data_IF_582671444906
#
_entry.id   IF_582671444906
#
_cell.length_a   1.000
_cell.length_b   1.000
_cell.length_c   1.000
_cell.angle_alpha   90.00
_cell.angle_beta   90.00
_cell.angle_gamma   90.00
#
_symmetry.space_group_name_H-M   'P 1'
#
loop_
_entity.id
_entity.type
_entity.pdbx_description
1 polymer ?
#
# COMPACT_ATOMS: atom_id res chain seq x y z
N UNK A 1 -3.54 -31.65 21.27
CA UNK A 1 -3.33 -30.27 20.56
C UNK A 1 -4.42 -29.90 19.22
N UNK A 2 -5.07 -28.82 19.98
CA UNK A 2 -6.22 -28.79 18.88
C UNK A 2 -5.72 -28.10 17.83
N UNK A 3 -6.73 -28.81 16.56
CA UNK A 3 -6.49 -27.61 15.29
C UNK A 3 -7.03 -26.62 15.72
N UNK A 4 -6.26 -25.44 15.43
CA UNK A 4 -6.83 -24.20 15.63
C UNK A 4 -7.48 -23.75 14.58
N UNK A 5 -8.48 -23.13 14.52
CA UNK A 5 -9.04 -23.08 13.40
C UNK A 5 -8.68 -22.11 12.85
N UNK A 6 -8.20 -21.88 11.63
CA UNK A 6 -7.55 -21.19 10.44
C UNK A 6 -8.84 -19.74 10.34
N UNK A 7 -8.04 -18.99 10.83
CA UNK A 7 -8.69 -17.40 10.92
C UNK A 7 -9.71 -17.12 9.17
N UNK A 8 -10.45 -16.29 9.71
CA UNK A 8 -11.21 -16.08 8.17
C UNK A 8 -10.50 -14.48 7.81
N UNK A 9 -10.66 -14.70 6.08
CA UNK A 9 -10.09 -13.54 5.23
C UNK A 9 -10.67 -12.27 5.85
N UNK A 10 -9.87 -11.50 6.09
CA UNK A 10 -10.24 -9.90 6.65
C UNK A 10 -11.25 -8.99 5.53
N UNK A 11 -10.40 -9.25 4.65
CA UNK A 11 -11.62 -9.10 2.99
C UNK A 11 -12.52 -9.34 2.83
N UNK A 12 -12.99 -10.67 2.92
CA UNK A 12 -14.75 -10.56 3.16
C UNK A 12 -15.37 -11.71 4.17
N UNK A 13 -14.27 -11.94 5.28
CA UNK A 13 -15.08 -12.77 6.55
C UNK A 13 -16.22 -13.56 5.95
N UNK A 14 -15.66 -14.60 5.04
CA UNK A 14 -16.36 -15.60 4.76
C UNK A 14 -15.84 -16.74 4.29
N UNK A 15 -14.39 -16.88 3.72
CA UNK A 15 -13.44 -17.99 3.33
C UNK A 15 -12.34 -18.17 4.41
N UNK A 16 -11.49 -18.75 4.67
CA UNK A 16 -9.89 -19.18 5.42
C UNK A 16 -8.77 -18.20 4.97
N UNK A 17 -8.69 -17.94 5.64
CA UNK A 17 -6.97 -16.73 5.45
C UNK A 17 -5.75 -17.49 5.35
N UNK A 18 -5.95 -17.97 4.35
CA UNK A 18 -4.64 -19.17 3.52
C UNK A 18 -3.67 -18.84 2.85
N UNK A 19 -3.91 -17.60 2.38
CA UNK A 19 -2.79 -16.59 1.34
C UNK A 19 -2.02 -15.51 2.22
N UNK A 20 -1.04 -15.04 1.85
CA UNK A 20 -0.12 -13.64 2.69
C UNK A 20 0.14 -12.90 1.27
N UNK A 21 -0.20 -11.59 1.65
CA UNK A 21 0.02 -11.08 0.98
C UNK A 21 1.94 -10.31 0.85
N UNK A 22 2.54 -9.75 0.04
CA UNK A 22 3.59 -9.11 -0.02
C UNK A 22 3.81 -7.91 0.59
N UNK A 23 4.71 -7.26 1.73
CA UNK A 23 4.92 -6.05 2.17
C UNK A 23 5.12 -5.04 1.32
N UNK A 24 6.10 -5.53 0.59
CA UNK A 24 6.71 -4.57 -0.79
C UNK A 24 6.33 -5.50 -2.37
N UNK A 25 5.34 -5.03 -2.59
CA UNK A 25 4.83 -5.98 -4.19
C UNK A 25 5.95 -6.62 -4.96
N UNK A 26 5.76 -7.78 -5.04
CA UNK A 26 7.05 -8.62 -5.92
C UNK A 26 7.09 -8.45 -7.19
N UNK A 27 6.43 -7.11 -8.03
CA UNK A 27 6.70 -6.89 -9.49
C UNK A 27 7.49 -5.32 -8.81
N UNK A 28 7.64 -4.98 -7.52
CA UNK A 28 8.07 -3.59 -7.90
C UNK A 28 9.58 -3.96 -7.24
N UNK A 29 9.55 -5.35 -6.05
CA UNK A 29 10.93 -5.83 -6.06
C UNK A 29 12.08 -5.82 -7.13
N UNK A 30 11.48 -7.10 -7.98
CA UNK A 30 11.66 -7.44 -9.26
C UNK A 30 11.87 -6.58 -9.85
N UNK A 31 11.33 -4.91 -10.17
CA UNK A 31 11.35 -4.40 -11.18
C UNK A 31 12.22 -3.34 -11.27
N UNK A 32 12.65 -2.92 -9.82
CA UNK A 32 13.71 -1.79 -9.27
C UNK A 32 14.76 -2.34 -8.87
N UNK A 33 15.26 -3.32 -8.51
CA UNK A 33 16.12 -4.18 -7.55
C UNK A 33 17.19 -5.33 -9.00
N UNK A 34 16.10 -6.07 -10.13
CA UNK A 34 16.80 -6.87 -10.73
C UNK A 34 16.19 -8.46 -10.21
N UNK A 35 17.13 -9.20 -10.98
CA UNK A 35 17.44 -10.20 -10.66
C UNK A 35 19.05 -10.34 -10.28
N UNK A 36 20.17 -9.63 -10.51
CA UNK A 36 21.31 -9.51 -10.93
C UNK A 36 22.13 -9.10 -9.41
N UNK A 37 22.20 -9.80 -8.60
CA UNK A 37 22.51 -9.50 -7.50
C UNK A 37 21.66 -10.07 -6.34
N UNK A 38 22.39 -10.35 -5.15
CA UNK A 38 22.17 -10.59 -3.68
C UNK A 38 21.34 -9.59 -3.24
N UNK A 39 19.95 -9.86 -3.20
CA UNK A 39 18.55 -9.05 -2.67
C UNK A 39 18.57 -8.93 -0.94
N UNK A 40 19.18 -8.32 -0.67
CA UNK A 40 18.79 -7.63 1.16
C UNK A 40 17.79 -6.94 1.97
N UNK A 41 17.49 -7.63 3.04
CA UNK A 41 15.84 -7.13 3.79
C UNK A 41 16.78 -6.44 5.29
N UNK A 42 16.10 -5.39 5.29
CA UNK A 42 16.29 -4.54 6.44
C UNK A 42 14.91 -4.09 6.65
N UNK A 43 15.33 -4.69 7.96
CA UNK A 43 14.34 -4.22 9.73
C UNK A 43 15.13 -3.25 10.85
N UNK A 44 14.45 -2.36 11.25
CA UNK A 44 14.63 -1.70 12.14
C UNK A 44 16.04 -2.36 13.11
N UNK A 45 15.22 -3.83 13.47
CA UNK A 45 16.41 -4.57 14.44
C UNK A 45 17.45 -5.11 13.66
N UNK A 46 17.28 -5.35 12.47
CA UNK A 46 18.23 -6.58 12.21
C UNK A 46 18.55 -6.07 10.66
N UNK A 47 19.50 -5.68 9.86
CA UNK A 47 20.20 -5.25 8.30
C UNK A 47 20.99 -6.41 7.68
N UNK A 48 20.66 -6.25 7.15
CA UNK A 48 21.97 -6.83 5.62
C UNK A 48 21.25 -8.43 5.81
N UNK A 49 20.04 -8.80 5.85
CA UNK A 49 19.44 -10.27 5.75
C UNK A 49 19.44 -10.60 4.36
N UNK A 50 20.45 -11.49 3.99
CA UNK A 50 20.47 -11.80 2.78
C UNK A 50 19.17 -12.90 2.46
N UNK A 51 18.49 -12.52 0.71
CA UNK A 51 17.09 -12.96 0.82
C UNK A 51 17.43 -13.93 -0.50
N UNK A 52 17.18 -15.35 -1.11
CA UNK A 52 16.93 -16.40 -1.78
C UNK A 52 16.35 -16.14 -2.76
N UNK A 53 15.25 -15.18 -3.02
CA UNK A 53 14.20 -14.30 -4.07
C UNK A 53 13.51 -13.41 -3.38
N UNK A 54 12.95 -12.90 -4.34
CA UNK A 54 11.68 -12.41 -4.41
C UNK A 54 10.23 -12.46 -3.75
N UNK A 55 10.59 -13.64 -3.68
CA UNK A 55 9.12 -14.44 -3.10
C UNK A 55 9.66 -14.85 -1.76
N UNK A 56 10.69 -14.59 -0.83
CA UNK A 56 11.29 -14.92 0.07
C UNK A 56 9.83 -14.90 1.26
N UNK A 57 9.16 -15.10 2.05
CA UNK A 57 8.66 -15.51 3.48
C UNK A 57 8.67 -14.46 3.62
N UNK A 58 9.84 -13.62 4.66
CA UNK A 58 9.99 -12.72 5.17
C UNK A 58 9.31 -11.52 4.54
N UNK A 59 9.65 -11.46 2.98
CA UNK A 59 8.86 -10.37 2.27
C UNK A 59 6.92 -10.34 2.14
N UNK A 60 6.75 -11.01 2.88
CA UNK A 60 5.29 -11.23 3.44
C UNK A 60 5.10 -10.86 4.07
N UNK A 61 3.33 -10.39 4.54
CA UNK A 61 2.92 -10.79 5.52
C UNK A 61 2.39 -11.95 5.91
N UNK A 62 2.19 -12.44 7.36
CA UNK A 62 1.54 -13.66 7.69
C UNK A 62 0.08 -13.85 6.52
N UNK A 63 -0.46 -14.91 6.65
CA UNK A 63 -1.72 -15.67 6.15
C UNK A 63 -2.98 -15.03 6.71
N UNK A 64 -3.73 -13.92 6.07
CA UNK A 64 -4.64 -13.31 6.61
C UNK A 64 -6.17 -12.50 5.57
N UNK A 65 -5.68 -13.15 4.09
CA UNK A 65 -6.55 -13.28 3.21
C UNK A 65 -6.75 -14.52 2.71
N UNK A 66 -7.95 -14.56 1.98
CA UNK A 66 -7.98 -16.28 0.70
C UNK A 66 -7.69 -15.96 -0.39
N UNK A 67 -7.42 -17.30 -0.75
CA UNK A 67 -7.09 -16.73 -2.38
C UNK A 67 -8.12 -16.24 -3.25
N UNK A 68 -9.55 -16.59 -3.07
CA UNK A 68 -10.52 -15.48 -4.12
C UNK A 68 -10.63 -13.98 -3.64
N UNK A 69 -9.92 -13.48 -2.85
CA UNK A 69 -9.59 -12.01 -2.33
C UNK A 69 -8.29 -11.74 -2.64
N UNK A 70 -7.47 -12.37 -2.33
CA UNK A 70 -6.15 -11.60 -3.14
C UNK A 70 -5.95 -12.24 -4.46
N UNK A 71 -6.45 -12.61 -5.24
CA UNK A 71 -6.78 -13.42 -6.60
C UNK A 71 -7.49 -12.07 -7.37
N UNK A 72 -8.95 -13.13 -7.80
CA UNK A 72 -9.54 -12.35 -8.50
C UNK A 72 -10.29 -10.67 -7.98
N UNK A 73 -10.50 -10.48 -6.74
CA UNK A 73 -11.02 -9.88 -6.17
C UNK A 73 -10.11 -8.24 -6.42
N UNK A 74 -8.41 -8.51 -5.66
CA UNK A 74 -7.69 -7.11 -5.78
C UNK A 74 -6.38 -7.87 -6.85
N UNK A 75 -6.69 -8.26 -7.76
CA UNK A 75 -6.12 -8.45 -8.72
C UNK A 75 -5.69 -7.03 -9.65
N UNK A 76 -7.37 -6.45 -10.50
CA UNK A 76 -7.49 -5.29 -11.10
C UNK A 76 -6.55 -3.85 -9.91
N UNK A 77 -6.47 -4.03 -8.64
CA UNK A 77 -5.74 -3.06 -7.62
C UNK A 77 -4.63 -3.40 -8.03
N UNK A 78 -3.99 -4.38 -8.07
CA UNK A 78 -2.39 -4.68 -8.48
C UNK A 78 -2.13 -4.19 -9.75
N UNK A 79 -3.07 -4.32 -10.80
CA UNK A 79 -2.39 -4.37 -11.84
C UNK A 79 -2.66 -2.60 -12.26
N UNK A 80 -3.27 -1.98 -12.12
CA UNK A 80 -3.75 -0.55 -11.87
C UNK A 80 -2.22 0.36 -11.07
N UNK A 81 -1.77 -0.37 -9.83
CA UNK A 81 -0.85 0.11 -8.81
C UNK A 81 0.40 -0.05 -9.93
N UNK A 82 0.89 -1.52 -10.50
CA UNK A 82 1.90 -1.62 -11.25
C UNK A 82 2.07 -0.65 -12.83
N UNK A 83 1.23 -0.17 -12.88
CA UNK A 83 1.26 0.12 -13.89
C UNK A 83 1.55 2.03 -14.28
N UNK A 84 0.52 2.76 -12.81
CA UNK A 84 1.08 3.78 -11.95
C UNK A 84 2.28 4.13 -12.07
N UNK A 85 2.65 2.96 -11.24
CA UNK A 85 4.38 3.26 -10.26
C UNK A 85 5.44 2.88 -11.20
N UNK A 86 5.11 2.15 -12.34
CA UNK A 86 6.09 1.78 -13.52
C UNK A 86 6.14 3.26 -13.99
N UNK A 87 5.06 3.44 -14.41
CA UNK A 87 4.93 5.11 -15.33
C UNK A 87 5.75 6.25 -14.80
N UNK A 88 5.50 6.18 -13.35
CA UNK A 88 5.89 7.54 -12.74
C UNK A 88 7.54 7.08 -12.38
N UNK A 89 8.17 5.87 -12.29
CA UNK A 89 9.48 5.71 -12.16
C UNK A 89 10.19 6.34 -13.39
N UNK A 90 9.67 5.61 -14.62
CA UNK A 90 10.19 5.78 -15.86
C UNK A 90 9.52 6.86 -16.72
N UNK A 91 9.41 8.20 -15.66
CA UNK A 91 8.82 8.89 -16.37
C UNK A 91 10.36 9.80 -16.81
N UNK A 92 9.94 10.76 -18.00
CA UNK A 92 11.08 12.10 -18.16
C UNK A 92 10.33 13.21 -18.38
N UNK A 93 10.88 13.97 -17.77
CA UNK A 93 12.12 14.21 -16.47
C UNK A 93 11.41 13.48 -15.48
N UNK A 94 12.77 13.56 -14.74
CA UNK A 94 12.04 12.35 -13.42
C UNK A 94 11.51 13.50 -12.27
N UNK A 95 10.75 12.08 -11.85
CA UNK A 95 9.89 12.89 -10.54
C UNK A 95 10.64 14.47 -9.96
N UNK A 96 10.02 15.49 -9.36
CA UNK A 96 10.08 16.82 -8.39
C UNK A 96 8.91 16.67 -8.01
N UNK A 97 9.70 17.10 -6.55
CA UNK A 97 8.45 18.07 -6.11
C UNK A 97 7.71 18.85 -6.43
N UNK A 98 6.78 19.27 -6.72
CA UNK A 98 5.94 20.61 -6.99
C UNK A 98 5.35 20.24 -8.50
N UNK A 99 6.06 18.76 -9.19
CA UNK A 99 5.19 18.66 -9.90
C UNK A 99 3.16 17.94 -9.97
N UNK A 100 3.01 18.27 -11.22
CA UNK A 100 1.70 17.69 -11.12
C UNK A 100 1.67 16.73 -12.01
N UNK A 101 1.12 16.21 -11.91
CA UNK A 101 0.69 14.91 -12.09
C UNK A 101 -0.58 14.12 -13.08
N UNK A 102 -0.97 14.52 -14.31
CA UNK A 102 -1.93 13.92 -15.09
C UNK A 102 -2.84 12.10 -14.79
N UNK A 103 -3.36 11.87 -13.89
CA UNK A 103 -3.26 10.66 -14.13
C UNK A 103 -3.81 9.97 -15.65
N UNK A 104 -4.60 10.83 -16.46
CA UNK A 104 -4.93 10.40 -17.35
C UNK A 104 -4.11 10.13 -18.65
N UNK A 105 -2.96 10.57 -18.36
CA UNK A 105 -1.57 9.71 -19.05
C UNK A 105 -0.91 8.57 -19.05
N UNK A 106 -1.40 8.18 -17.79
CA UNK A 106 -0.89 6.98 -17.57
C UNK A 106 -2.24 5.67 -18.14
N UNK A 107 -3.34 5.86 -17.40
CA UNK A 107 -4.27 5.57 -17.96
C UNK A 107 -6.04 6.35 -18.83
N UNK A 108 -5.32 5.87 -20.12
CA UNK A 108 -6.19 5.91 -20.91
C UNK A 108 -7.65 6.13 -21.03
N UNK A 109 -8.45 6.45 -21.29
CA UNK A 109 -10.15 6.44 -21.13
C UNK A 109 -10.55 5.42 -19.91
N UNK A 110 -10.06 5.04 -18.80
CA UNK A 110 -10.43 4.70 -17.78
C UNK A 110 -10.03 5.06 -16.49
N UNK A 111 -9.46 6.31 -16.26
CA UNK A 111 -8.73 7.26 -14.88
C UNK A 111 -9.32 7.48 -14.09
N UNK A 112 -10.33 6.86 -14.22
CA UNK A 112 -11.49 7.52 -12.85
C UNK A 112 -11.27 5.85 -12.01
N UNK A 113 -11.62 4.71 -12.75
CA UNK A 113 -11.71 3.37 -12.17
C UNK A 113 -10.03 2.65 -11.85
N UNK A 114 -9.25 3.21 -12.50
CA UNK A 114 -7.91 2.88 -12.43
C UNK A 114 -7.46 3.26 -11.17
N UNK A 115 -7.71 4.87 -11.31
CA UNK A 115 -6.89 5.57 -9.71
C UNK A 115 -7.83 4.87 -8.87
N UNK A 116 -8.97 4.45 -8.86
CA UNK A 116 -9.93 3.63 -7.75
C UNK A 116 -9.20 2.80 -7.16
N UNK A 117 -8.48 1.93 -8.39
CA UNK A 117 -7.79 0.87 -8.36
C UNK A 117 -6.61 0.99 -7.62
N UNK A 118 -5.95 1.62 -7.52
CA UNK A 118 -4.75 2.41 -6.96
C UNK A 118 -5.23 2.76 -5.44
N UNK A 119 -6.21 3.56 -5.50
CA UNK A 119 -6.85 3.66 -3.71
C UNK A 119 -6.75 2.61 -3.27
N UNK A 120 -7.40 1.48 -3.35
CA UNK A 120 -7.97 0.28 -3.08
C UNK A 120 -6.53 -1.51 -3.11
N UNK A 121 -5.66 -1.09 -3.82
CA UNK A 121 -4.48 -1.46 -3.75
C UNK A 121 -3.78 -1.01 -2.41
N UNK A 122 -3.82 0.42 -2.16
CA UNK A 122 -3.26 0.73 -0.76
C UNK A 122 -4.39 0.78 0.64
N UNK A 123 -5.57 0.54 0.17
CA UNK A 123 -6.64 -0.14 0.96
C UNK A 123 -6.39 -1.15 1.81
N UNK A 124 -6.19 -2.34 0.78
CA UNK A 124 -5.90 -4.13 0.83
C UNK A 124 -4.36 -3.82 1.72
N UNK A 125 -3.27 -2.86 0.88
CA UNK A 125 -1.55 -3.42 2.15
C UNK A 125 -2.04 -2.81 3.25
N UNK A 126 -2.74 -1.68 3.59
CA UNK A 126 -3.05 -0.89 4.66
C UNK A 126 -3.90 -2.09 5.37
N UNK A 127 -4.23 -3.07 5.40
CA UNK A 127 -5.62 -3.80 6.26
C UNK A 127 -4.98 -4.89 6.52
N UNK A 128 -3.48 -5.15 5.23
CA UNK A 128 -2.71 -6.69 5.94
C UNK A 128 -2.04 -6.45 7.10
N UNK A 129 -1.36 -4.90 6.95
CA UNK A 129 -0.37 -4.41 8.24
C UNK A 129 -1.36 -4.34 9.36
N UNK A 130 -2.17 -3.11 9.38
CA UNK A 130 -3.03 -3.37 10.60
C UNK A 130 -3.49 -4.77 10.80
N UNK A 131 -3.93 -6.27 10.54
CA UNK A 131 -4.36 -7.09 10.88
C UNK A 131 -2.97 -7.90 11.17
N UNK A 132 -2.23 -7.94 10.77
CA UNK A 132 -0.13 -8.53 11.31
C UNK A 132 -0.09 -8.23 12.76
N UNK A 133 -0.23 -6.83 12.36
CA UNK A 133 -0.17 -5.58 13.82
C UNK A 133 -0.80 -5.71 14.93
N UNK A 134 -2.27 -6.15 14.62
CA UNK A 134 -2.99 -6.31 15.65
C UNK A 134 -3.25 -4.80 15.94
N UNK A 135 -3.05 -3.80 14.90
CA UNK A 135 -3.15 -2.47 15.55
C UNK A 135 -4.60 -2.18 15.53
N UNK A 136 -5.59 -2.05 16.58
CA UNK A 136 -6.76 -1.27 17.06
C UNK A 136 -7.41 0.06 16.37
N UNK A 137 -8.03 -0.23 15.41
CA UNK A 137 -8.60 1.44 14.81
C UNK A 137 -10.13 1.51 14.99
N UNK A 138 -9.87 2.73 14.94
CA UNK A 138 -11.20 3.72 14.78
C UNK A 138 -11.56 4.49 13.77
N UNK A 139 -12.21 3.94 12.41
CA UNK A 139 -13.40 2.70 12.88
C UNK A 139 -13.06 1.61 12.28
N UNK A 140 -13.36 1.08 12.90
CA UNK A 140 -13.01 -0.63 12.69
C UNK A 140 -12.56 -1.38 11.26
N UNK A 141 -11.45 -2.33 11.12
CA UNK A 141 -11.43 -2.75 9.71
C UNK A 141 -12.24 -3.39 8.69
N UNK A 142 -13.69 -3.55 9.27
CA UNK A 142 -14.67 -3.99 8.70
C UNK A 142 -15.19 -2.57 7.41
N UNK A 143 -14.80 -1.54 7.90
CA UNK A 143 -14.53 -0.22 6.80
C UNK A 143 -13.64 -0.59 5.88
N UNK A 144 -12.61 -0.86 6.45
CA UNK A 144 -11.62 -1.13 4.91
C UNK A 144 -11.47 -2.77 3.89
N UNK A 145 -12.78 -3.55 4.62
CA UNK A 145 -13.27 -4.88 3.70
C UNK A 145 -14.17 -4.33 3.20
N UNK A 146 -15.55 -3.07 3.25
CA UNK A 146 -16.43 -3.14 3.13
C UNK A 146 -15.82 -1.61 1.50
N UNK A 147 -15.00 -1.49 1.52
CA UNK A 147 -14.16 -0.56 0.65
C UNK A 147 -13.76 -1.55 -0.67
N UNK A 148 -13.25 -2.65 -0.15
CA UNK A 148 -12.89 -3.92 -0.95
C UNK A 148 -13.79 -4.51 -1.91
N UNK A 149 -15.09 -4.99 -0.91
CA UNK A 149 -15.91 -5.96 -1.34
C UNK A 149 -16.87 -5.26 -2.20
N UNK A 150 -17.27 -3.98 -2.17
CA UNK A 150 -17.91 -3.25 -2.28
C UNK A 150 -17.18 -2.19 -3.90
N UNK A 151 -16.02 -2.41 -4.02
CA UNK A 151 -15.54 -1.45 -5.25
C UNK A 151 -15.57 0.18 -5.01
N UNK A 152 -15.57 0.42 -3.60
CA UNK A 152 -15.73 2.02 -3.62
C UNK A 152 -14.89 2.25 -3.12
N UNK A 153 -14.57 3.68 -3.03
CA UNK A 153 -13.02 4.32 -2.03
C UNK A 153 -13.23 4.22 -0.61
N UNK A 154 -12.53 4.30 -0.14
CA UNK A 154 -12.91 4.21 1.48
C UNK A 154 -12.36 5.61 2.04
N UNK A 155 -13.44 6.61 2.70
CA UNK A 155 -13.44 7.64 2.44
C UNK A 155 -12.83 8.59 3.82
N UNK A 156 -12.27 7.59 4.68
CA UNK A 156 -11.13 8.27 5.77
C UNK A 156 -9.38 7.90 4.82
N UNK A 157 -9.53 7.12 4.30
CA UNK A 157 -8.01 6.88 3.65
C UNK A 157 -7.67 7.45 2.40
N UNK A 158 -5.98 8.34 2.84
CA UNK A 158 -5.31 9.59 1.84
C UNK A 158 -4.38 9.34 1.64
N UNK A 159 -3.79 9.25 0.06
CA UNK A 159 -2.79 9.00 -0.53
C UNK A 159 -1.93 10.72 -0.80
N UNK A 160 -1.04 10.34 -0.25
CA UNK A 160 -0.16 11.37 -0.94
C UNK A 160 1.35 10.64 -1.63
N UNK A 161 1.48 11.29 -3.03
CA UNK A 161 2.77 11.24 -3.67
C UNK A 161 3.88 11.87 -3.83
N UNK A 162 5.11 11.54 -3.96
CA UNK A 162 6.55 12.10 -3.30
C UNK A 162 7.38 11.31 -3.79
N UNK A 163 8.56 12.31 -3.99
CA UNK A 163 9.71 11.59 -4.23
C UNK A 163 10.62 10.90 -2.78
N UNK A 164 11.00 9.44 -3.04
CA UNK A 164 11.40 8.94 -1.74
C UNK A 164 12.79 9.74 -1.50
N UNK A 165 13.73 9.63 -0.33
CA UNK A 165 14.50 10.06 -0.07
C UNK A 165 16.01 9.30 0.15
N UNK A 166 15.53 7.47 -0.14
CA UNK A 166 16.10 6.64 -0.44
C UNK A 166 16.67 6.49 -2.16
N UNK A 167 17.69 6.23 -2.27
CA UNK A 167 18.69 5.80 -3.47
C UNK A 167 17.64 5.01 -4.22
N UNK A 168 17.99 4.87 -5.95
CA UNK A 168 16.86 3.85 -6.38
C UNK A 168 17.00 2.53 -6.32
N UNK A 169 17.77 1.99 -5.83
CA UNK A 169 18.28 0.56 -5.48
C UNK A 169 17.18 0.49 -4.27
N UNK A 170 16.32 1.08 -3.93
CA UNK A 170 15.65 0.39 -2.72
C UNK A 170 13.94 -0.05 -2.46
N UNK A 171 13.41 -1.05 -2.19
CA UNK A 171 11.58 -0.72 -2.40
C UNK A 171 11.50 -1.20 -0.42
N UNK A 172 10.68 -0.54 0.00
CA UNK A 172 10.16 -1.32 1.25
C UNK A 172 9.17 -0.04 1.69
N UNK A 173 9.38 -0.15 2.86
CA UNK A 173 7.91 0.67 3.91
C UNK A 173 8.19 0.94 5.22
N UNK A 174 7.74 1.80 5.38
CA UNK A 174 7.66 2.36 7.20
C UNK A 174 7.52 1.78 7.86
N UNK A 175 7.93 1.48 9.15
CA UNK A 175 6.52 1.50 10.53
C UNK A 175 5.33 2.09 10.08
N UNK A 176 4.03 1.65 10.85
CA UNK A 176 3.15 2.06 11.25
C UNK A 176 3.20 3.43 12.21
N UNK A 177 2.96 4.79 11.98
CA UNK A 177 2.78 5.63 13.33
C UNK A 177 0.99 5.89 13.22
N UNK A 178 1.00 5.56 14.53
CA UNK A 178 -0.44 5.67 15.24
C UNK A 178 -0.73 6.71 15.72
N UNK A 179 -1.64 7.09 16.00
CA UNK A 179 -2.26 8.40 16.97
C UNK A 179 -3.66 8.41 17.32
N UNK A 180 -4.21 8.67 18.33
CA UNK A 180 -5.70 8.83 18.64
C UNK A 180 -6.10 10.31 18.97
N UNK A 181 -6.55 11.17 18.47
CA UNK A 181 -7.15 12.42 18.42
C UNK A 181 -8.57 12.26 19.28
N UNK A 182 -9.55 11.54 19.49
CA UNK A 182 -10.53 11.30 20.28
C UNK A 182 -10.98 10.51 21.23
N UNK A 183 -9.80 10.17 21.76
CA UNK A 183 -9.63 10.03 23.54
C UNK A 183 -10.32 8.24 23.14
N UNK A 184 -10.70 7.34 22.36
CA UNK A 184 -11.46 6.31 21.85
C UNK A 184 -10.29 5.22 22.04
N UNK A 185 -10.76 3.65 22.15
CA UNK A 185 -9.95 3.04 22.39
C UNK A 185 -9.16 2.42 20.92
N UNK A 186 -9.83 3.22 19.96
CA UNK A 186 -8.35 2.65 18.62
C UNK A 186 -7.93 3.59 18.15
N UNK A 187 -6.87 3.44 17.35
CA UNK A 187 -6.32 4.42 16.81
C UNK A 187 -7.41 5.10 15.81
N UNK A 188 -7.49 6.77 15.45
CA UNK A 188 -8.57 7.47 14.46
C UNK A 188 -7.13 7.75 13.92
N UNK A 189 -5.89 7.73 13.98
CA UNK A 189 -4.98 8.41 12.80
C UNK A 189 -3.83 7.10 12.56
N UNK A 190 -3.65 6.15 11.22
CA UNK A 190 -2.57 6.27 10.98
C UNK A 190 -2.08 6.37 9.62
N UNK A 191 -0.80 6.28 9.58
CA UNK A 191 0.43 7.04 8.94
C UNK A 191 1.78 5.74 8.07
N UNK A 192 1.35 5.57 7.10
CA UNK A 192 2.76 5.16 6.53
C UNK A 192 2.84 5.25 5.28
N UNK A 193 4.31 5.24 5.15
CA UNK A 193 5.28 5.34 3.73
C UNK A 193 5.94 3.81 2.36
N UNK A 194 5.09 3.65 1.42
CA UNK A 194 5.05 2.86 0.71
C UNK A 194 6.48 3.20 -0.48
N UNK A 195 7.76 2.88 -0.58
CA UNK A 195 8.52 3.56 -1.19
C UNK A 195 8.77 2.05 -2.31
N UNK A 196 9.10 2.76 -3.67
CA UNK A 196 10.06 1.99 -4.82
C UNK A 196 11.32 3.05 -5.30
N UNK A 197 12.58 3.10 -5.14
CA UNK A 197 13.18 3.58 -5.97
C UNK A 197 12.77 4.65 -5.52
N UNK A 198 12.57 6.15 -6.64
CA UNK A 198 12.36 7.65 -6.53
C UNK A 198 11.25 7.88 -5.99
N UNK A 199 10.17 6.43 -6.32
CA UNK A 199 8.79 7.25 -5.61
C UNK A 199 8.20 6.84 -4.16
N UNK A 200 8.08 7.42 -3.88
CA UNK A 200 7.23 7.43 -2.31
C UNK A 200 5.50 7.63 -2.09
N UNK A 201 4.62 6.94 -1.58
CA UNK A 201 3.61 7.23 -1.33
C UNK A 201 3.27 7.03 0.28
N UNK A 202 3.10 8.04 0.64
CA UNK A 202 2.12 8.15 1.78
C UNK A 202 0.53 7.75 2.03
N UNK A 203 0.55 6.81 2.68
CA UNK A 203 -0.79 6.51 3.10
C UNK A 203 -1.11 6.49 4.46
N UNK A 204 -2.30 7.33 4.54
CA UNK A 204 -3.14 7.28 5.41
C UNK A 204 -4.40 7.14 6.17
N UNK A 205 -5.08 6.66 6.95
CA UNK A 205 -6.18 6.34 7.68
C UNK A 205 -6.57 7.52 8.24
N UNK A 206 -7.12 8.76 8.36
CA UNK A 206 -7.84 9.35 9.18
C UNK A 206 -9.13 10.41 8.71
N UNK A 207 -10.03 10.84 9.37
CA UNK A 207 -11.40 11.65 8.96
C UNK A 207 -10.66 12.98 8.94
N UNK A 208 -9.27 13.35 8.77
CA UNK A 208 -9.20 14.73 8.17
C UNK A 208 -8.63 14.68 7.13
N UNK A 209 -8.63 15.17 6.24
CA UNK A 209 -7.57 15.55 5.20
C UNK A 209 -6.64 16.59 5.06
N UNK A 210 -5.62 16.32 4.83
CA UNK A 210 -4.57 17.06 4.33
C UNK A 210 -4.18 18.15 3.31
N UNK A 211 -3.21 19.07 3.30
CA UNK A 211 -2.69 19.74 1.85
C UNK A 211 -2.85 18.79 0.54
N UNK A 212 -1.83 17.49 0.87
CA UNK A 212 -1.62 17.25 -0.44
C UNK A 212 -1.85 15.80 -0.65
N UNK A 213 -3.10 15.45 0.06
CA UNK A 213 -3.69 14.66 0.44
C UNK A 213 -4.15 14.60 -1.03
N UNK A 214 -4.29 12.85 -1.80
CA UNK A 214 -5.42 12.87 -3.20
C UNK A 214 -6.51 11.56 -2.73
N UNK A 215 -7.28 11.89 -3.05
CA UNK A 215 -8.53 10.49 -2.97
C UNK A 215 -9.27 10.63 -4.31
N UNK A 216 -9.60 9.70 -4.54
CA UNK A 216 -10.09 9.09 -5.70
C UNK A 216 -11.10 9.93 -6.10
N UNK A 217 -12.16 10.16 -5.48
CA UNK A 217 -13.43 10.83 -5.57
C UNK A 217 -13.29 12.63 -5.90
N UNK A 218 -12.52 13.47 -5.51
CA UNK A 218 -12.38 14.43 -6.12
C UNK A 218 -11.26 14.75 -7.40
N UNK A 219 -10.32 14.29 -8.35
CA UNK A 219 -9.68 14.53 -8.88
C UNK A 219 -8.46 13.64 -9.39
N UNK A 220 -8.30 13.58 -10.73
CA UNK A 220 -7.57 12.41 -11.63
C UNK A 220 -6.19 13.49 -12.08
N UNK A 221 -6.14 14.18 -10.89
CA UNK A 221 -4.40 15.03 -10.40
C UNK A 221 -4.16 14.48 -9.03
N UNK A 222 -2.60 14.83 -8.96
CA UNK A 222 -1.76 14.37 -8.00
C UNK A 222 -0.74 15.08 -7.96
N UNK A 223 -0.56 15.83 -6.77
CA UNK A 223 1.08 16.97 -6.50
C UNK A 223 2.34 15.84 -5.97
N UNK A 224 2.75 16.18 -6.64
CA UNK A 224 4.16 15.20 -6.20
C UNK A 224 4.80 16.23 -4.64
N UNK A 225 4.65 15.94 -3.64
CA UNK A 225 4.84 16.73 -2.38
C UNK A 225 6.35 16.23 -1.54
N UNK A 226 6.70 16.73 -0.55
CA UNK A 226 7.65 16.93 0.03
C UNK A 226 6.80 15.48 1.05
N UNK A 227 7.59 14.65 1.73
CA UNK A 227 6.86 13.29 1.75
C UNK A 227 8.15 12.86 3.38
N UNK A 228 8.83 13.97 3.36
CA UNK A 228 9.46 14.22 4.57
C UNK A 228 8.68 13.87 6.14
N UNK A 229 8.94 12.90 7.01
CA UNK A 229 8.63 13.41 8.02
C UNK A 229 9.50 14.81 8.62
N UNK A 230 8.43 15.82 8.94
CA UNK A 230 8.93 16.77 10.24
C UNK A 230 8.65 15.80 11.43
#
# INVERSE_FOLDING_TARGET
>A
MGLGKTPLCWICNKEPATTSEHRSKRSDIKEQLGSSGPLYFHTDARRNLKLQSSNAKRLKFEPSICNSCNSARTQPHDFAWKRLSGALRNRHPPLKTGDIIRANRVFCHATSDEMLNVHLFFVKWLGCEIVESSIPIAPSIETLSQAIMSGRPHPNVWLAFGVAQRGKDWVGASVVDAASFNGGTGYDYLCRLYEVGALSVRVRLSSLKLKDDWHPTFTNRFVIANLVSE
#
